data_IF_345553322221
#
_entry.id   IF_345553322221
#
_cell.length_a   1.000
_cell.length_b   1.000
_cell.length_c   1.000
_cell.angle_alpha   90.00
_cell.angle_beta   90.00
_cell.angle_gamma   90.00
#
_symmetry.space_group_name_H-M   'P 1'
#
loop_
_entity.id
_entity.type
_entity.pdbx_description
1 polymer ?
#
# COMPACT_ATOMS: atom_id res chain seq x y z
N UNK A 1 -16.89 27.37 -52.52
CA UNK A 1 -17.20 27.67 -50.75
C UNK A 1 -17.21 26.32 -50.46
N UNK A 2 -15.91 26.21 -49.34
CA UNK A 2 -15.47 24.57 -49.07
C UNK A 2 -16.04 24.70 -47.44
N UNK A 3 -16.96 23.74 -47.52
CA UNK A 3 -17.79 23.09 -45.96
C UNK A 3 -16.14 22.69 -45.16
N UNK A 4 -15.65 23.52 -44.31
CA UNK A 4 -14.61 22.76 -43.39
C UNK A 4 -15.23 21.66 -43.06
N UNK A 5 -14.64 20.07 -42.55
CA UNK A 5 -15.62 18.82 -41.23
C UNK A 5 -14.75 19.45 -40.04
N UNK A 6 -15.12 19.92 -39.74
CA UNK A 6 -14.84 20.01 -37.89
C UNK A 6 -14.97 18.25 -37.44
N UNK A 7 -14.17 17.35 -37.35
CA UNK A 7 -13.76 16.67 -36.13
C UNK A 7 -13.44 16.78 -35.17
N UNK A 8 -13.87 16.99 -34.23
CA UNK A 8 -13.56 17.16 -32.79
C UNK A 8 -13.45 15.92 -32.17
N UNK A 9 -11.99 15.44 -31.94
CA UNK A 9 -11.23 14.02 -31.51
C UNK A 9 -11.46 14.69 -30.11
N UNK A 10 -12.20 14.57 -29.32
CA UNK A 10 -11.79 14.20 -27.81
C UNK A 10 -11.08 12.80 -27.57
N UNK A 11 -9.92 13.08 -27.30
CA UNK A 11 -9.10 11.81 -26.59
C UNK A 11 -9.35 12.47 -25.28
N UNK A 12 -9.87 12.18 -24.54
CA UNK A 12 -9.79 11.87 -22.90
C UNK A 12 -9.10 11.32 -22.54
N UNK A 13 -7.74 11.49 -21.81
CA UNK A 13 -6.66 11.06 -21.29
C UNK A 13 -7.77 10.58 -19.61
N UNK A 14 -8.52 9.55 -19.69
CA UNK A 14 -8.61 9.17 -18.56
C UNK A 14 -7.31 8.66 -17.49
N UNK A 15 -6.96 10.13 -17.11
CA UNK A 15 -5.94 9.71 -16.01
C UNK A 15 -6.73 9.01 -14.85
N UNK A 16 -6.63 7.62 -14.75
CA UNK A 16 -7.11 6.98 -13.68
C UNK A 16 -6.18 7.14 -12.81
N UNK A 17 -6.75 8.26 -11.60
CA UNK A 17 -6.26 7.71 -10.34
C UNK A 17 -7.16 6.06 -9.44
N UNK A 18 -6.44 5.56 -9.93
CA UNK A 18 -6.56 3.82 -9.49
C UNK A 18 -6.81 4.07 -8.40
N UNK A 19 -7.64 3.45 -7.92
CA UNK A 19 -7.47 3.30 -5.98
C UNK A 19 -6.50 2.34 -6.34
N UNK A 20 -6.08 2.14 -4.87
CA UNK A 20 -5.04 0.80 -4.79
C UNK A 20 -6.33 -0.04 -4.58
N UNK A 21 -6.17 -0.84 -5.15
CA UNK A 21 -7.26 -1.98 -5.53
C UNK A 21 -6.86 -3.01 -4.40
N UNK A 22 -6.21 -4.01 -4.09
CA UNK A 22 -5.17 -4.48 -3.26
C UNK A 22 -5.28 -4.37 -1.75
N UNK A 23 -4.85 -2.65 -1.81
CA UNK A 23 -5.13 -2.24 -0.17
C UNK A 23 -6.48 -1.81 -0.13
N UNK A 24 -7.49 -1.65 -0.99
CA UNK A 24 -8.48 -0.99 -0.73
C UNK A 24 -9.17 -3.08 -0.23
N UNK A 25 -8.59 -3.92 -0.97
CA UNK A 25 -9.57 -5.45 -0.64
C UNK A 25 -8.74 -5.13 0.54
N UNK A 26 -7.71 -5.08 1.30
CA UNK A 26 -7.62 -5.59 2.46
C UNK A 26 -8.14 -4.60 3.51
N UNK A 27 -7.96 -3.25 3.18
CA UNK A 27 -8.99 -2.19 4.32
C UNK A 27 -10.30 -3.12 4.20
N UNK A 28 -11.03 -3.62 3.62
CA UNK A 28 -12.13 -4.09 3.62
C UNK A 28 -12.48 -5.87 4.38
N UNK A 29 -11.41 -5.82 4.75
CA UNK A 29 -11.27 -6.70 5.93
C UNK A 29 -11.36 -6.79 7.47
N UNK A 30 -11.56 -8.12 8.31
CA UNK A 30 -11.73 -7.65 9.77
C UNK A 30 -10.23 -7.62 10.12
N UNK A 31 -9.71 -6.87 11.40
CA UNK A 31 -8.34 -6.39 12.25
C UNK A 31 -7.82 -7.62 12.13
N UNK A 32 -8.47 -8.93 12.57
CA UNK A 32 -7.56 -10.17 12.42
C UNK A 32 -7.38 -10.49 10.97
N UNK A 33 -8.28 -10.78 9.91
CA UNK A 33 -7.88 -10.64 8.82
C UNK A 33 -6.71 -10.00 7.99
N UNK A 34 -6.47 -8.79 8.59
CA UNK A 34 -5.94 -7.69 7.73
C UNK A 34 -4.08 -8.19 8.54
N UNK A 35 -3.98 -8.78 10.12
CA UNK A 35 -3.24 -9.36 10.62
C UNK A 35 -2.57 -10.41 10.09
N UNK A 36 -3.30 -11.19 9.94
CA UNK A 36 -3.09 -12.45 8.89
C UNK A 36 -2.39 -12.52 7.82
N UNK A 37 -3.27 -11.67 6.61
CA UNK A 37 -2.98 -11.41 5.51
C UNK A 37 -1.53 -11.13 5.58
N UNK A 38 -0.99 -9.65 5.89
CA UNK A 38 -0.31 -8.82 6.39
C UNK A 38 1.17 -9.96 6.82
N UNK A 39 0.65 -10.49 7.77
CA UNK A 39 1.58 -11.60 8.40
C UNK A 39 2.08 -12.64 7.34
N UNK A 40 1.54 -13.02 6.58
CA UNK A 40 1.49 -14.19 5.51
C UNK A 40 2.39 -13.40 4.42
N UNK A 41 2.15 -12.25 4.06
CA UNK A 41 3.29 -12.09 3.59
C UNK A 41 4.43 -11.57 3.56
N UNK A 42 4.65 -11.14 4.40
CA UNK A 42 6.08 -11.10 5.50
C UNK A 42 6.51 -12.51 5.90
N UNK A 43 6.22 -13.34 6.01
CA UNK A 43 6.10 -15.36 6.32
C UNK A 43 6.61 -15.89 4.48
N UNK A 44 6.05 -15.33 3.58
CA UNK A 44 6.24 -15.76 2.25
C UNK A 44 7.54 -15.07 1.74
N UNK A 45 7.80 -14.49 2.38
CA UNK A 45 9.07 -13.63 1.67
C UNK A 45 10.38 -13.87 2.91
N UNK A 46 10.21 -15.33 3.45
CA UNK A 46 11.22 -15.88 4.45
C UNK A 46 11.87 -14.76 5.57
N UNK A 47 10.82 -14.01 6.34
CA UNK A 47 10.58 -13.67 7.55
C UNK A 47 9.57 -14.16 8.41
N UNK A 48 9.95 -15.41 9.17
CA UNK A 48 9.43 -15.58 10.32
C UNK A 48 8.84 -14.54 10.85
N UNK A 49 7.26 -14.38 10.99
CA UNK A 49 6.54 -13.78 11.64
C UNK A 49 5.16 -14.43 12.47
N UNK A 50 4.98 -13.91 13.77
CA UNK A 50 4.01 -14.76 14.04
C UNK A 50 3.32 -12.88 14.60
N UNK A 51 2.44 -12.90 13.80
CA UNK A 51 1.61 -11.38 13.39
C UNK A 51 0.47 -11.11 14.69
N UNK A 52 0.71 -10.15 15.81
CA UNK A 52 -0.14 -9.18 16.58
C UNK A 52 -1.00 -8.49 16.37
N UNK A 53 -0.23 -7.57 15.21
CA UNK A 53 -1.62 -6.02 14.99
C UNK A 53 -0.92 -5.51 13.64
N UNK A 54 -2.04 -4.96 12.93
CA UNK A 54 -1.31 -3.84 11.71
C UNK A 54 -2.18 -2.55 11.90
N UNK A 55 -1.70 -2.05 10.67
CA UNK A 55 -1.98 -0.24 11.07
C UNK A 55 -1.67 -0.09 9.64
N UNK A 56 -2.65 1.22 9.34
CA UNK A 56 -2.46 1.38 8.04
C UNK A 56 -2.20 2.98 7.88
N UNK A 57 -0.66 3.66 7.13
CA UNK A 57 -0.44 4.24 7.65
C UNK A 57 -1.10 5.09 7.02
N UNK A 58 -1.28 4.88 5.88
CA UNK A 58 -1.63 5.41 4.42
C UNK A 58 -1.37 5.31 3.18
N UNK A 59 -1.55 6.85 2.47
CA UNK A 59 -1.47 6.04 1.17
C UNK A 59 -0.20 8.08 0.44
N UNK A 60 0.92 7.42 0.12
CA UNK A 60 1.86 8.58 -0.96
C UNK A 60 1.70 9.09 -2.28
N UNK A 61 1.85 9.95 -2.23
CA UNK A 61 1.79 10.45 -3.89
C UNK A 61 1.14 10.02 -5.22
N UNK A 62 1.68 8.79 -4.79
CA UNK A 62 1.41 8.13 -6.14
C UNK A 62 0.04 6.74 -6.08
N UNK A 63 -0.54 7.00 -5.31
CA UNK A 63 -1.23 6.04 -4.38
C UNK A 63 -0.91 4.60 -3.81
N UNK A 64 0.41 4.78 -4.03
CA UNK A 64 1.05 3.15 -2.90
C UNK A 64 0.87 3.09 -1.26
N UNK A 65 0.15 2.06 -1.06
CA UNK A 65 -0.58 2.14 0.47
C UNK A 65 0.96 1.42 1.45
N UNK A 66 0.65 2.01 2.58
CA UNK A 66 1.87 1.72 3.60
C UNK A 66 1.05 1.02 5.11
N UNK A 67 1.37 -0.72 5.16
CA UNK A 67 0.77 -0.82 6.35
C UNK A 67 1.54 -1.63 7.00
N UNK A 68 2.06 -1.24 8.64
CA UNK A 68 2.44 -2.02 9.10
C UNK A 68 2.00 -3.49 10.09
N UNK A 69 2.49 -3.88 10.61
CA UNK A 69 2.86 -5.13 11.22
C UNK A 69 3.72 -5.36 12.03
N UNK A 70 3.33 -5.84 13.49
CA UNK A 70 4.16 -6.54 14.46
C UNK A 70 3.86 -7.58 14.70
N UNK A 71 5.04 -8.26 14.97
CA UNK A 71 5.36 -9.24 15.19
C UNK A 71 5.59 -9.82 16.65
N UNK A 72 5.37 -11.01 17.33
CA UNK A 72 5.01 -11.53 18.78
C UNK A 72 6.56 -11.71 19.32
N UNK A 73 7.09 -11.52 18.42
CA UNK A 73 9.30 -11.17 18.74
C UNK A 73 9.72 -9.82 18.95
N UNK A 74 8.59 -8.91 18.79
CA UNK A 74 9.25 -7.40 19.03
C UNK A 74 9.23 -7.12 17.76
N UNK A 75 9.62 -7.85 16.52
CA UNK A 75 9.65 -6.79 15.30
C UNK A 75 8.76 -6.00 14.63
N UNK A 76 8.99 -4.85 13.80
CA UNK A 76 7.81 -5.05 13.03
C UNK A 76 8.26 -4.28 11.40
N UNK A 77 7.47 -4.17 10.60
CA UNK A 77 7.65 -3.90 9.24
C UNK A 77 6.88 -2.75 8.76
N UNK A 78 7.06 -2.29 7.93
CA UNK A 78 6.29 -1.78 6.92
C UNK A 78 5.88 -2.48 5.38
N UNK A 79 4.95 -2.69 4.96
CA UNK A 79 4.69 -3.50 3.58
C UNK A 79 4.08 -2.33 3.05
N UNK A 80 4.59 -1.68 1.59
CA UNK A 80 4.50 -1.11 0.98
C UNK A 80 3.58 -1.97 -0.29
N UNK A 81 2.32 -1.53 -0.72
CA UNK A 81 1.48 -2.21 -1.57
C UNK A 81 2.01 -1.17 -2.60
N UNK A 82 1.93 -1.27 -3.75
CA UNK A 82 2.47 -0.58 -5.01
C UNK A 82 0.71 -0.15 -5.74
N UNK A 83 0.21 0.53 -6.35
CA UNK A 83 -0.71 1.54 -6.78
C UNK A 83 -0.72 0.92 -8.10
N UNK A 84 -0.55 -0.58 -8.67
CA UNK A 84 -0.26 -0.96 -10.15
C UNK A 84 -0.98 -1.94 -10.02
N UNK A 85 -1.23 -3.22 -11.47
CA UNK A 85 -1.87 -4.15 -11.63
C UNK A 85 -1.72 -5.57 -10.95
N UNK A 86 -0.30 -5.67 -10.45
CA UNK A 86 0.89 -6.56 -9.74
C UNK A 86 0.73 -6.48 -8.39
N UNK A 87 -0.04 -5.44 -7.82
CA UNK A 87 0.03 -5.25 -6.03
C UNK A 87 1.20 -5.29 -5.65
N UNK A 88 2.66 -4.96 -6.37
CA UNK A 88 3.99 -5.52 -6.01
C UNK A 88 4.19 -4.81 -4.73
N UNK A 89 4.69 -5.57 -3.69
CA UNK A 89 5.20 -5.35 -2.30
C UNK A 89 6.70 -5.26 -2.13
N UNK A 90 6.53 -4.51 -1.08
CA UNK A 90 7.97 -4.18 -0.64
C UNK A 90 7.92 -4.18 1.04
N UNK A 91 8.89 -4.38 1.39
CA UNK A 91 8.61 -5.53 2.89
C UNK A 91 9.83 -4.13 2.96
N UNK A 92 9.85 -3.29 4.64
CA UNK A 92 10.65 -2.72 4.84
C UNK A 92 10.60 -2.51 6.58
N UNK A 93 12.09 -3.19 7.44
CA UNK A 93 11.77 -3.12 8.84
C UNK A 93 11.48 -1.97 9.56
N UNK A 94 11.03 -1.67 10.56
CA UNK A 94 10.83 -0.48 10.95
C UNK A 94 11.48 -0.06 11.78
N UNK A 95 12.50 -0.74 12.31
CA UNK A 95 14.32 -0.48 12.69
C UNK A 95 15.16 0.61 11.76
N UNK A 96 15.02 0.38 10.31
CA UNK A 96 15.17 0.71 9.49
C UNK A 96 14.65 2.00 9.03
N UNK A 97 13.56 1.97 8.97
CA UNK A 97 12.93 2.79 8.95
C UNK A 97 12.82 4.23 9.64
N UNK A 98 12.98 3.75 10.99
CA UNK A 98 13.19 4.68 12.33
C UNK A 98 14.39 5.34 12.13
N UNK A 99 15.52 4.48 11.72
CA UNK A 99 16.92 5.44 11.81
C UNK A 99 17.08 6.57 10.67
N UNK A 100 16.00 6.76 9.69
CA UNK A 100 16.07 8.09 8.78
C UNK A 100 14.83 8.32 9.12
N UNK A 101 14.42 8.93 10.86
CA UNK A 101 13.27 9.50 11.33
C UNK A 101 11.82 9.49 11.49
N UNK A 102 11.38 8.25 10.33
CA UNK A 102 10.11 7.84 9.81
C UNK A 102 9.33 7.21 11.34
N UNK A 103 8.31 7.15 11.49
CA UNK A 103 7.52 6.56 12.71
C UNK A 103 7.01 5.39 11.70
N UNK A 104 7.13 4.28 12.29
CA UNK A 104 5.78 3.22 11.86
C UNK A 104 4.55 3.37 13.22
N UNK A 105 3.54 2.68 12.47
CA UNK A 105 2.10 2.31 13.30
C UNK A 105 1.48 4.05 14.13
N UNK A 106 2.23 4.65 12.76
CA UNK A 106 1.54 6.57 13.06
C UNK A 106 1.35 6.88 11.58
N UNK A 107 -0.19 7.55 11.51
CA UNK A 107 -0.81 7.81 10.15
C UNK A 107 0.00 9.02 9.32
N UNK A 108 0.38 9.05 8.29
CA UNK A 108 0.81 9.96 7.29
C UNK A 108 -0.03 11.39 7.71
N UNK A 109 1.15 12.62 8.01
CA UNK A 109 0.13 13.75 8.40
C UNK A 109 -0.03 14.10 10.04
N UNK A 110 0.01 13.02 10.68
CA UNK A 110 -0.19 12.36 12.40
C UNK A 110 1.19 13.08 12.94
#
# INVERSE_FOLDING_TARGET
MRQLIMTISLLGLVSSTYANIASDILSSRTSDQQVQILGNIINSAGLPCTPTRSFFQGLDMSGAAYWDIACSDGRSFVIQIMNNAAATTTIIQCSAMQSLGATCFKGFGQ
#
